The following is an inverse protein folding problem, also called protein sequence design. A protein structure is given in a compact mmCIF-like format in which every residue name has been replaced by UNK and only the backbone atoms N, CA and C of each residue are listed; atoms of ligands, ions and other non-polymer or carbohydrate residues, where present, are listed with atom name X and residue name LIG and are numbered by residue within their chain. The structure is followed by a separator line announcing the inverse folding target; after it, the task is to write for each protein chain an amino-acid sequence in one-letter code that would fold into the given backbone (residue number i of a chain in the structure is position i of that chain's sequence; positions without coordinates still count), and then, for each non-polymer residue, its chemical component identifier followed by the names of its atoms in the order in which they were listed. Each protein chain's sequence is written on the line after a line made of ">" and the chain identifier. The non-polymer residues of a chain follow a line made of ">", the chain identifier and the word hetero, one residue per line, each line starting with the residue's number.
data_IF_827325998357
#
_entry.id   IF_827325998357
#
_cell.length_a   1.000
_cell.length_b   1.000
_cell.length_c   1.000
_cell.angle_alpha   90.00
_cell.angle_beta   90.00
_cell.angle_gamma   90.00
#
_symmetry.space_group_name_H-M   'P 1'
#
loop_
_entity.id
_entity.type
_entity.pdbx_description
1 polymer ?
#
# COMPACT_ATOMS: atom_id res chain seq x y z
N UNK A 1 64.82 38.47 -7.56
CA UNK A 1 64.71 38.02 -6.07
C UNK A 1 63.59 38.99 -5.82
N UNK A 2 62.68 38.18 -5.16
CA UNK A 2 61.76 36.92 -5.35
C UNK A 2 60.60 37.41 -4.68
N UNK A 3 59.30 36.93 -5.22
CA UNK A 3 58.33 36.29 -5.42
C UNK A 3 57.57 35.57 -4.48
N UNK A 4 56.56 35.57 -4.14
CA UNK A 4 55.78 34.45 -2.89
C UNK A 4 55.23 34.82 -1.82
N UNK A 5 54.26 35.19 -1.50
CA UNK A 5 53.20 34.34 -0.37
C UNK A 5 52.57 34.79 -0.14
N UNK A 6 51.23 35.51 -0.28
CA UNK A 6 50.32 36.15 0.12
C UNK A 6 48.95 35.27 -0.59
N UNK A 7 48.90 34.25 -0.65
CA UNK A 7 48.00 33.66 -1.51
C UNK A 7 47.36 32.28 -0.64
N UNK A 8 46.40 32.61 0.57
CA UNK A 8 45.98 32.00 1.15
C UNK A 8 45.06 32.21 2.22
N UNK A 9 44.43 33.14 1.68
CA UNK A 9 43.25 33.52 2.90
C UNK A 9 41.82 33.70 1.87
N UNK A 10 41.24 32.85 0.87
CA UNK A 10 39.95 33.24 0.54
C UNK A 10 39.48 31.72 -0.05
N UNK A 11 39.45 30.54 0.44
CA UNK A 11 39.00 29.11 0.09
C UNK A 11 38.50 28.66 1.52
N UNK A 12 38.02 28.80 2.23
CA UNK A 12 37.44 28.28 3.32
C UNK A 12 36.19 28.47 3.81
N UNK A 13 35.18 29.53 2.80
CA UNK A 13 33.79 29.28 2.64
C UNK A 13 33.29 28.24 1.71
N UNK A 14 33.99 27.27 0.63
CA UNK A 14 33.16 26.03 0.78
C UNK A 14 32.78 25.92 1.73
N UNK A 15 31.56 25.48 1.69
CA UNK A 15 30.45 24.19 2.64
C UNK A 15 29.62 24.37 3.69
N UNK A 16 28.85 25.95 3.37
CA UNK A 16 27.38 26.38 3.55
C UNK A 16 26.26 26.53 2.83
N UNK A 17 26.72 25.56 1.34
CA UNK A 17 25.77 25.27 0.69
C UNK A 17 25.14 24.24 1.83
N UNK A 18 24.13 24.82 2.41
CA UNK A 18 23.10 23.81 3.16
C UNK A 18 22.15 24.26 1.47
N UNK A 19 22.32 22.41 1.50
CA UNK A 19 21.13 21.92 -0.16
C UNK A 19 19.98 22.20 1.08
N UNK A 20 19.10 23.02 0.12
CA UNK A 20 17.83 23.63 0.42
C UNK A 20 17.25 21.89 0.24
N UNK A 21 17.23 21.13 1.31
CA UNK A 21 16.66 19.44 1.47
C UNK A 21 15.28 19.88 1.55
N UNK A 22 14.53 20.18 0.68
CA UNK A 22 12.89 20.18 1.20
C UNK A 22 12.41 19.24 1.58
N UNK A 23 11.87 19.54 2.84
CA UNK A 23 11.35 18.92 3.95
C UNK A 23 9.67 18.32 3.69
N UNK A 24 9.61 17.23 3.26
CA UNK A 24 7.89 16.94 2.72
C UNK A 24 8.03 15.89 4.19
N UNK A 25 6.25 16.41 4.37
CA UNK A 25 5.64 16.27 5.88
C UNK A 25 4.38 15.66 4.80
N UNK A 26 4.01 14.50 5.11
CA UNK A 26 2.55 14.31 5.00
C UNK A 26 2.00 12.92 6.18
N UNK A 27 0.49 12.33 5.90
CA UNK A 27 0.09 11.27 6.78
C UNK A 27 -1.47 10.77 6.40
N UNK A 28 -1.61 9.84 6.38
CA UNK A 28 -2.60 8.87 6.18
C UNK A 28 -3.35 8.20 6.62
N UNK A 29 -4.51 7.58 6.85
CA UNK A 29 -5.31 6.41 8.31
C UNK A 29 -4.30 5.29 8.13
N UNK A 30 -3.95 4.64 9.56
CA UNK A 30 -2.89 3.52 9.71
C UNK A 30 -3.80 2.42 9.07
N UNK A 31 -4.69 1.92 9.10
CA UNK A 31 -6.04 1.12 8.69
C UNK A 31 -5.73 1.01 7.44
N UNK A 32 -5.08 1.58 6.22
CA UNK A 32 -4.19 1.16 5.34
C UNK A 32 -3.28 0.80 5.07
N UNK A 33 -2.48 0.81 6.06
CA UNK A 33 -0.84 0.23 5.72
C UNK A 33 -1.17 -0.57 5.73
N UNK A 34 -1.00 -1.85 7.01
CA UNK A 34 -1.16 -3.29 7.01
C UNK A 34 -1.68 -4.12 5.99
N UNK A 35 -2.70 -3.98 4.97
CA UNK A 35 -3.56 -4.20 3.85
C UNK A 35 -2.84 -4.30 2.58
N UNK A 36 -1.30 -3.12 2.81
CA UNK A 36 -0.53 -2.73 1.54
C UNK A 36 0.68 -3.74 2.15
N UNK A 37 0.93 -4.58 2.90
CA UNK A 37 2.13 -5.25 3.26
C UNK A 37 2.59 -6.31 1.84
N UNK A 38 0.79 -7.14 1.38
CA UNK A 38 1.55 -7.52 0.88
C UNK A 38 1.94 -7.72 -0.56
N UNK A 39 1.47 -6.25 -1.17
CA UNK A 39 1.62 -6.22 -2.52
C UNK A 39 3.40 -5.53 -2.49
N UNK A 40 3.65 -4.79 -1.10
CA UNK A 40 5.48 -5.09 -0.70
C UNK A 40 5.99 -5.76 -0.84
N UNK A 41 5.77 -7.09 -0.72
CA UNK A 41 6.66 -8.13 0.04
C UNK A 41 6.32 -8.80 -1.40
N UNK A 42 5.36 -8.79 -2.65
CA UNK A 42 5.56 -9.58 -4.01
C UNK A 42 6.19 -8.42 -4.83
N UNK A 43 5.82 -7.01 -4.59
CA UNK A 43 7.09 -6.33 -4.98
C UNK A 43 8.29 -6.22 -5.23
N UNK A 44 8.54 -6.67 -3.77
CA UNK A 44 9.94 -7.33 -3.52
C UNK A 44 10.77 -8.33 -3.89
N UNK A 45 10.44 -9.57 -4.02
CA UNK A 45 10.08 -10.80 -4.26
C UNK A 45 9.97 -10.65 -5.94
N UNK A 46 9.53 -9.63 -6.58
CA UNK A 46 9.48 -9.93 -8.15
C UNK A 46 11.12 -9.41 -8.75
N UNK A 47 11.44 -7.96 -8.37
CA UNK A 47 11.99 -6.89 -8.80
C UNK A 47 12.48 -6.06 -7.72
N UNK A 48 13.51 -6.80 -6.64
CA UNK A 48 14.15 -5.60 -5.77
C UNK A 48 14.66 -4.52 -6.18
N UNK A 49 15.52 -4.49 -7.20
CA UNK A 49 16.17 -3.12 -7.67
C UNK A 49 15.41 -2.28 -8.44
N UNK A 50 14.10 -2.80 -9.37
CA UNK A 50 13.17 -1.95 -9.45
C UNK A 50 12.03 -0.46 -8.28
N UNK A 51 11.91 -1.89 -7.23
CA UNK A 51 11.36 -1.08 -5.63
C UNK A 51 12.38 -0.60 -4.36
N UNK A 52 13.65 0.00 -5.09
CA UNK A 52 14.69 0.05 -3.91
C UNK A 52 14.30 1.24 -3.21
N UNK A 53 13.50 2.20 -3.95
CA UNK A 53 13.38 2.87 -2.83
C UNK A 53 11.79 3.23 -2.70
N UNK A 54 11.12 2.32 -2.74
CA UNK A 54 9.86 1.52 -2.37
C UNK A 54 8.89 1.59 -3.33
N UNK A 55 7.71 1.02 -3.41
CA UNK A 55 6.71 0.72 -3.93
C UNK A 55 5.23 1.22 -3.58
N UNK A 56 5.24 2.23 -2.32
CA UNK A 56 4.45 2.83 -1.74
C UNK A 56 4.53 4.30 -2.44
N UNK A 57 3.29 4.87 -2.81
CA UNK A 57 3.06 6.28 -3.15
C UNK A 57 2.16 6.94 -2.83
N UNK A 58 2.50 8.27 -2.32
CA UNK A 58 1.69 9.10 -1.39
C UNK A 58 1.61 10.63 -2.39
N UNK A 59 0.49 10.98 -2.75
CA UNK A 59 -0.08 12.01 -3.49
C UNK A 59 -1.07 12.43 -3.25
N UNK A 60 -0.97 14.29 -3.48
CA UNK A 60 -2.18 15.26 -2.85
C UNK A 60 -3.54 14.99 -4.10
N UNK A 61 -4.54 14.64 -3.63
CA UNK A 61 -5.84 14.67 -4.23
C UNK A 61 -6.31 16.10 -4.49
N UNK A 62 -6.58 16.50 -6.02
CA UNK A 62 -7.64 17.36 -6.30
C UNK A 62 -9.02 17.71 -5.37
N UNK A 63 -9.12 16.74 -5.15
CA UNK A 63 -10.89 16.74 -4.51
C UNK A 63 -10.92 17.09 -2.96
N UNK A 64 -9.36 16.83 -2.61
CA UNK A 64 -9.05 16.58 -0.99
C UNK A 64 -8.60 15.37 -0.47
N UNK A 65 -7.76 15.76 0.49
CA UNK A 65 -7.01 14.14 0.86
C UNK A 65 -5.94 13.63 0.09
N UNK A 66 -5.64 12.72 -0.10
CA UNK A 66 -4.48 12.20 -0.22
C UNK A 66 -4.63 10.92 -1.09
N UNK A 67 -4.06 10.57 -2.14
CA UNK A 67 -4.43 9.34 -3.18
C UNK A 67 -2.90 8.64 -2.25
N UNK A 68 -3.36 7.15 -1.67
CA UNK A 68 -2.15 6.15 -1.28
C UNK A 68 -2.16 5.07 -2.36
N UNK A 69 -1.10 4.52 -3.18
CA UNK A 69 -0.88 3.34 -4.10
C UNK A 69 0.09 2.66 -3.70
N UNK A 70 -0.59 1.39 -3.77
CA UNK A 70 0.28 0.47 -3.79
C UNK A 70 0.78 -0.38 -5.55
N UNK A 71 2.21 -0.51 -5.61
CA UNK A 71 2.55 -1.15 -7.08
C UNK A 71 3.32 -2.25 -6.99
N UNK A 72 3.12 -3.26 -7.72
CA UNK A 72 4.16 -4.40 -7.33
C UNK A 72 4.84 -4.81 -9.33
N UNK A 73 3.95 -3.79 -10.17
CA UNK A 73 4.30 -4.09 -11.52
C UNK A 73 3.16 -5.31 -12.22
N UNK A 74 3.06 -6.11 -11.58
CA UNK A 74 1.64 -7.28 -12.14
C UNK A 74 0.41 -6.68 -11.50
N UNK A 75 0.33 -5.69 -9.93
CA UNK A 75 -0.71 -5.58 -9.57
C UNK A 75 -0.68 -4.38 -9.17
N UNK A 76 -1.49 -3.11 -8.87
CA UNK A 76 -1.39 -1.45 -8.28
C UNK A 76 -2.98 -1.80 -7.55
N UNK A 77 -2.80 -1.15 -6.39
CA UNK A 77 -4.04 -0.29 -5.80
C UNK A 77 -4.13 0.77 -5.43
N UNK A 78 -5.46 1.22 -5.75
CA UNK A 78 -5.33 3.06 -5.13
C UNK A 78 -6.23 3.35 -4.63
N UNK A 79 -5.67 4.44 -3.13
CA UNK A 79 -6.55 4.23 -2.40
C UNK A 79 -7.15 5.94 -2.10
N UNK A 80 -8.17 6.34 -1.89
CA UNK A 80 -8.14 7.66 -1.73
C UNK A 80 -8.39 7.83 -0.52
N UNK A 81 -7.16 8.63 0.10
CA UNK A 81 -7.65 8.75 2.03
C UNK A 81 -8.89 9.99 2.10
N UNK A 82 -9.57 10.69 2.69
CA UNK A 82 -9.94 11.70 2.16
C UNK A 82 -9.57 12.57 3.36
N UNK A 83 -8.55 12.02 4.56
CA UNK A 83 -8.37 12.68 5.97
C UNK A 83 -6.91 12.89 5.33
N UNK A 84 -6.27 11.99 4.63
CA UNK A 84 -5.06 12.08 4.45
C UNK A 84 -4.55 14.06 3.88
N UNK A 85 -3.08 14.29 3.66
CA UNK A 85 -2.11 14.92 3.24
C UNK A 85 -0.98 14.92 2.86
N UNK A 86 -0.48 15.19 1.45
CA UNK A 86 0.31 15.26 1.35
C UNK A 86 1.25 16.47 0.62
N UNK A 87 2.13 17.59 0.46
CA UNK A 87 2.00 18.76 -0.39
C UNK A 87 2.36 18.37 -1.74
N UNK A 88 3.24 17.23 -2.03
CA UNK A 88 3.72 16.86 -3.32
C UNK A 88 3.80 15.63 -3.38
N UNK A 89 4.01 14.77 -4.42
CA UNK A 89 4.07 13.42 -4.99
C UNK A 89 5.07 13.15 -4.29
N UNK A 90 5.40 11.69 -3.64
CA UNK A 90 6.17 11.16 -2.58
C UNK A 90 6.35 9.49 -3.17
N UNK A 91 7.19 8.32 -3.16
CA UNK A 91 7.67 7.40 -3.27
C UNK A 91 7.89 6.87 -1.61
N UNK A 92 7.34 5.95 -0.78
CA UNK A 92 8.10 5.47 0.08
C UNK A 92 8.16 4.33 0.39
N UNK A 93 9.55 3.78 0.90
CA UNK A 93 9.91 2.78 1.59
C UNK A 93 9.79 2.74 2.79
N UNK A 94 8.63 1.68 3.34
CA UNK A 94 8.37 1.20 4.64
C UNK A 94 8.85 0.37 5.46
N UNK A 95 9.07 0.50 6.73
CA UNK A 95 10.27 -0.86 7.31
C UNK A 95 8.90 -1.88 7.69
N UNK A 96 8.74 -3.03 7.65
CA UNK A 96 8.20 -3.81 7.80
C UNK A 96 7.43 -4.21 9.20
N UNK A 97 8.37 -3.48 10.20
CA UNK A 97 7.76 -3.62 11.33
C UNK A 97 6.45 -2.44 11.70
N UNK A 98 6.72 -1.72 10.54
CA UNK A 98 5.45 -0.30 10.72
C UNK A 98 4.56 -1.09 10.25
N UNK A 99 3.79 -2.21 9.03
CA UNK A 99 3.18 -2.40 8.71
C UNK A 99 2.56 -3.22 10.08
N UNK A 100 3.36 -4.08 10.39
CA UNK A 100 2.60 -4.77 11.94
C UNK A 100 2.12 -3.93 12.85
N UNK A 101 2.68 -3.21 13.15
CA UNK A 101 2.54 -1.90 14.05
C UNK A 101 1.06 -1.30 13.68
N UNK A 102 0.65 -1.27 12.51
CA UNK A 102 -0.55 -0.69 11.39
C UNK A 102 -1.37 -1.33 11.55
N UNK A 103 -1.46 -3.16 11.85
CA UNK A 103 -2.40 -4.02 12.22
C UNK A 103 -3.36 -3.82 13.13
N UNK A 104 -2.45 -3.28 14.40
CA UNK A 104 -2.77 -2.82 15.67
C UNK A 104 -3.65 -4.10 16.81
N UNK A 105 -3.72 -4.36 17.54
CA UNK A 105 -3.84 -5.13 18.72
C UNK A 105 -5.56 -5.98 18.38
N UNK A 106 -5.44 -7.25 18.14
CA UNK A 106 -6.58 -8.13 18.25
C UNK A 106 -6.97 -8.62 19.35
N UNK A 107 -8.26 -8.41 20.36
CA UNK A 107 -8.07 -9.36 21.37
C UNK A 107 -9.24 -10.20 21.52
N UNK A 108 -8.89 -11.32 21.70
CA UNK A 108 -9.28 -13.10 21.28
C UNK A 108 -10.69 -12.54 22.25
N UNK A 109 -12.09 -13.02 20.88
CA UNK A 109 -12.98 -13.18 22.00
C UNK A 109 -12.54 -14.16 23.34
N UNK A 110 -13.64 -13.57 24.18
CA UNK A 110 -14.00 -14.49 25.37
C UNK A 110 -15.13 -15.26 25.50
N UNK A 111 -15.15 -16.80 25.84
CA UNK A 111 -16.34 -17.66 26.23
C UNK A 111 -16.51 -17.72 27.62
N UNK A 112 -17.67 -16.90 28.00
CA UNK A 112 -18.09 -16.96 29.78
C UNK A 112 -19.18 -17.67 30.15
N UNK A 113 -19.31 -18.85 31.27
CA UNK A 113 -20.89 -19.36 31.50
C UNK A 113 -21.73 -19.59 29.71
N UNK A 114 -21.21 -19.92 29.04
CA UNK A 114 -21.74 -20.00 27.45
C UNK A 114 -22.39 -18.84 27.25
N UNK A 115 -21.60 -17.21 27.19
CA UNK A 115 -21.86 -16.34 26.24
C UNK A 115 -20.83 -16.07 25.65
N UNK A 116 -20.37 -15.22 24.52
CA UNK A 116 -19.49 -14.72 23.79
C UNK A 116 -19.45 -13.14 23.72
N UNK A 117 -18.13 -12.91 24.30
CA UNK A 117 -17.96 -11.90 24.45
C UNK A 117 -16.83 -11.48 23.78
N UNK A 118 -16.47 -10.19 22.91
CA UNK A 118 -16.30 -10.00 21.50
C UNK A 118 -16.05 -8.40 22.68
N UNK A 119 -14.65 -8.22 22.80
CA UNK A 119 -13.75 -6.91 23.61
C UNK A 119 -13.60 -6.49 23.02
N UNK A 120 -14.11 -5.03 23.06
CA UNK A 120 -12.69 -4.03 21.69
C UNK A 120 -11.14 -3.62 22.62
N UNK A 121 -10.47 -3.72 21.82
CA UNK A 121 -9.38 -2.82 21.63
C UNK A 121 -9.47 -1.35 22.37
N UNK A 122 -8.91 -0.83 23.68
CA UNK A 122 -8.67 0.36 23.79
C UNK A 122 -8.07 1.20 22.83
N UNK A 123 -8.72 2.26 22.16
CA UNK A 123 -8.12 3.42 21.08
C UNK A 123 -6.60 4.11 21.34
N UNK A 124 -6.59 4.15 22.17
CA UNK A 124 -4.78 4.38 22.76
C UNK A 124 -3.93 3.36 22.17
N UNK A 125 -4.50 2.16 22.06
CA UNK A 125 -3.48 0.58 21.88
C UNK A 125 -3.76 0.91 20.16
N UNK A 126 -4.68 1.26 19.34
CA UNK A 126 -5.33 0.96 18.14
C UNK A 126 -4.76 2.18 17.66
N UNK A 127 -3.97 1.88 16.38
CA UNK A 127 -3.35 3.07 15.26
C UNK A 127 -3.93 3.77 14.85
N UNK A 128 -3.90 5.25 14.54
CA UNK A 128 -4.90 5.92 14.01
C UNK A 128 -3.82 6.73 12.66
N UNK A 129 -3.22 7.27 13.07
CA UNK A 129 -2.64 7.67 11.80
C UNK A 129 -0.86 7.63 11.55
N UNK A 130 -0.94 7.20 10.46
CA UNK A 130 0.44 7.41 10.06
C UNK A 130 1.29 8.88 9.21
N UNK A 131 2.61 9.09 9.90
CA UNK A 131 2.94 10.51 9.94
C UNK A 131 4.06 10.21 9.08
N UNK A 132 4.34 10.35 7.91
CA UNK A 132 5.96 10.27 7.05
C UNK A 132 6.63 12.15 7.01
N UNK A 133 7.79 12.05 6.90
CA UNK A 133 8.73 12.93 6.74
C UNK A 133 9.83 12.58 6.22
N UNK A 134 10.53 13.77 5.50
CA UNK A 134 11.89 13.47 5.00
C UNK A 134 13.05 13.25 5.70
N UNK A 135 12.74 13.30 7.73
CA UNK A 135 13.31 12.94 8.57
C UNK A 135 13.28 11.36 9.42
N UNK A 136 11.96 11.45 8.96
CA UNK A 136 11.35 9.63 9.71
C UNK A 136 9.59 9.77 9.41
N UNK A 137 9.80 8.47 9.99
CA UNK A 137 7.66 8.45 10.14
C UNK A 137 7.70 7.75 11.48
N UNK A 138 6.37 7.98 12.10
CA UNK A 138 5.97 7.18 13.00
C UNK A 138 4.21 6.97 13.15
N UNK A 139 3.41 6.28 13.78
CA UNK A 139 2.46 5.91 13.97
C UNK A 139 1.56 5.91 15.50
N UNK A 140 0.95 6.96 14.80
CA UNK A 140 0.30 7.44 16.25
C UNK A 140 -0.95 6.96 16.61
N UNK A 141 -0.99 6.47 17.61
CA UNK A 141 -2.91 5.88 17.95
C UNK A 141 -3.69 7.07 18.11
N UNK A 142 -4.63 6.16 18.01
CA UNK A 142 -6.21 6.75 17.20
C UNK A 142 -6.66 8.15 18.68
N UNK A 143 -6.39 7.43 19.69
CA UNK A 143 -6.64 8.13 20.95
C UNK A 143 -5.21 8.29 21.56
N UNK A 144 -5.00 9.26 22.44
CA UNK A 144 -4.05 9.37 23.36
C UNK A 144 -3.97 8.65 24.54
N UNK A 145 -3.44 7.92 25.87
CA UNK A 145 -3.02 6.97 26.50
C UNK A 145 -3.93 8.16 27.98
N UNK A 146 -4.91 7.19 28.10
CA UNK A 146 -6.08 8.82 29.25
C UNK A 146 -5.05 8.80 30.48
N UNK A 147 -3.78 7.47 30.75
CA UNK A 147 -2.97 8.11 31.78
C UNK A 147 -1.59 9.11 31.78
N UNK A 148 -1.86 9.76 30.76
CA UNK A 148 -0.81 10.72 30.22
C UNK A 148 -1.81 12.06 29.76
N UNK A 149 -2.89 11.59 30.07
CA UNK A 149 -3.98 13.24 30.08
C UNK A 149 -3.17 14.61 30.79
N UNK A 150 -2.89 14.82 31.73
CA UNK A 150 -2.52 15.67 32.25
C UNK A 150 -1.13 15.88 31.91
N UNK A 151 -0.20 15.06 30.76
CA UNK A 151 1.21 15.52 30.44
C UNK A 151 1.03 16.53 29.52
N UNK A 152 1.88 17.30 29.22
CA UNK A 152 2.19 17.99 28.33
C UNK A 152 1.85 17.53 26.36
N UNK A 153 1.00 18.11 25.72
CA UNK A 153 0.87 18.05 24.52
C UNK A 153 2.14 17.75 23.77
N UNK A 154 3.43 18.15 24.05
CA UNK A 154 4.63 17.95 23.31
C UNK A 154 4.92 16.62 23.15
N UNK A 155 4.53 15.65 24.56
CA UNK A 155 4.67 13.98 24.50
C UNK A 155 3.33 13.35 23.85
N UNK A 156 3.43 13.02 22.20
CA UNK A 156 2.66 11.99 21.72
C UNK A 156 3.67 10.16 22.06
N UNK A 157 2.54 9.39 22.69
CA UNK A 157 3.26 8.44 22.59
C UNK A 157 2.73 7.90 21.24
N UNK A 158 4.23 7.29 20.54
CA UNK A 158 3.88 6.33 19.39
C UNK A 158 3.83 4.84 19.48
N UNK A 159 2.79 4.46 18.92
CA UNK A 159 3.07 2.56 18.39
C UNK A 159 4.51 2.12 17.52
N UNK A 160 4.80 2.81 16.65
CA UNK A 160 6.25 2.75 16.08
C UNK A 160 6.55 4.44 15.68
N UNK A 161 8.07 4.10 15.96
CA UNK A 161 8.81 5.24 14.96
C UNK A 161 9.98 4.74 14.67
N UNK A 162 10.58 5.44 13.12
CA UNK A 162 11.88 5.13 12.45
C UNK A 162 12.36 6.37 11.53
N UNK A 163 13.45 6.52 11.71
CA UNK A 163 14.32 7.55 11.28
C UNK A 163 14.60 7.36 9.34
N UNK A 164 14.68 8.21 8.91
CA UNK A 164 14.99 7.73 7.80
C UNK A 164 16.73 7.63 7.58
N UNK A 165 16.68 6.98 6.52
CA UNK A 165 18.21 6.36 5.69
C UNK A 165 18.54 7.52 5.12
N UNK A 166 19.83 7.57 5.55
CA UNK A 166 20.54 8.95 4.97
C UNK A 166 21.90 8.44 3.62
N UNK A 167 22.67 7.26 4.08
CA UNK A 167 23.63 7.06 3.10
C UNK A 167 23.21 5.56 2.45
N UNK A 168 23.17 4.39 3.95
CA UNK A 168 23.00 3.39 3.36
C UNK A 168 21.88 2.94 3.38
N UNK A 169 20.97 2.04 2.47
CA UNK A 169 19.47 1.51 2.90
C UNK A 169 19.24 0.01 2.21
N UNK A 170 18.85 -0.39 3.70
CA UNK A 170 18.30 -2.04 3.59
C UNK A 170 16.68 -1.72 3.40
N UNK A 171 15.62 -2.28 1.85
CA UNK A 171 14.64 -2.53 2.29
C UNK A 171 14.11 -3.07 2.75
N UNK A 172 13.16 -2.42 3.54
CA UNK A 172 11.81 -3.73 4.67
C UNK A 172 12.78 -2.88 5.71
N UNK A 173 13.55 -2.83 5.88
CA UNK A 173 14.28 -2.71 7.34
C UNK A 173 14.02 -1.24 7.44
N UNK A 174 14.77 -0.63 6.60
CA UNK A 174 14.88 1.14 6.82
C UNK A 174 13.31 2.04 5.95
N UNK A 175 13.47 3.07 6.71
CA UNK A 175 12.33 4.41 5.67
C UNK A 175 13.23 4.87 5.02
N UNK A 176 12.54 5.12 3.96
CA UNK A 176 12.96 6.07 3.15
C UNK A 176 11.92 6.93 2.56
N UNK A 177 11.99 8.29 2.32
CA UNK A 177 11.27 8.87 1.03
C UNK A 177 11.41 9.87 0.09
N UNK A 178 11.27 9.52 -1.28
CA UNK A 178 12.13 10.42 -2.31
C UNK A 178 10.93 11.28 -2.77
N UNK A 179 11.04 12.19 -3.24
CA UNK A 179 9.97 13.28 -3.81
C UNK A 179 9.93 12.24 -5.00
N UNK A 180 8.73 12.84 -5.83
CA UNK A 180 8.17 12.35 -7.24
C UNK A 180 7.64 10.91 -7.01
N UNK A 181 6.60 10.73 -8.04
CA UNK A 181 6.27 9.50 -7.95
C UNK A 181 7.09 8.59 -9.02
N UNK A 182 7.41 7.19 -9.41
CA UNK A 182 8.23 6.84 -10.11
C UNK A 182 7.15 6.11 -11.11
N UNK A 183 6.07 6.01 -10.39
CA UNK A 183 4.83 5.35 -11.40
C UNK A 183 4.07 6.02 -12.12
N UNK A 184 3.60 6.01 -13.24
CA UNK A 184 2.40 6.96 -14.04
C UNK A 184 0.56 5.93 -13.73
N UNK A 185 0.31 6.02 -12.91
CA UNK A 185 -0.75 5.32 -12.49
C UNK A 185 -2.09 5.97 -13.10
N UNK A 186 -2.06 7.31 -13.22
CA UNK A 186 -2.85 8.00 -13.67
C UNK A 186 -3.28 7.70 -15.32
N UNK A 187 -1.94 7.74 -15.56
CA UNK A 187 -1.92 7.43 -17.16
C UNK A 187 -2.55 6.20 -17.87
N UNK A 188 -1.86 5.26 -16.58
CA UNK A 188 -2.51 3.77 -16.86
C UNK A 188 -3.75 3.90 -16.57
N UNK A 189 -4.47 4.37 -15.63
CA UNK A 189 -5.98 4.31 -15.60
C UNK A 189 -6.82 4.99 -16.62
N UNK A 190 -6.38 6.46 -17.60
CA UNK A 190 -6.31 6.77 -18.53
C UNK A 190 -7.20 6.50 -19.86
N UNK A 191 -5.85 5.26 -20.42
CA UNK A 191 -5.36 4.43 -20.87
C UNK A 191 -6.51 3.52 -21.07
N UNK A 192 -6.82 2.84 -19.74
CA UNK A 192 -7.74 1.68 -19.73
C UNK A 192 -9.12 1.86 -19.58
N UNK A 193 -9.69 3.18 -19.10
CA UNK A 193 -10.81 3.38 -19.57
C UNK A 193 -10.96 4.34 -20.87
N UNK A 194 -10.22 4.36 -21.43
CA UNK A 194 -9.77 4.42 -23.29
C UNK A 194 -10.10 3.49 -24.61
N UNK A 195 -9.48 2.05 -23.70
CA UNK A 195 -9.21 1.06 -24.42
C UNK A 195 -10.38 0.04 -24.50
N UNK A 196 -10.57 -0.45 -26.02
CA UNK A 196 -11.41 -1.00 -26.28
C UNK A 196 -11.88 -2.24 -25.27
N UNK A 197 -13.45 -2.55 -25.05
CA UNK A 197 -13.72 -3.83 -24.31
C UNK A 197 -12.86 -5.31 -25.17
N UNK A 198 -12.22 -6.19 -24.46
CA UNK A 198 -11.74 -7.42 -25.50
C UNK A 198 -12.79 -8.49 -25.02
N UNK A 199 -13.23 -9.17 -26.29
CA UNK A 199 -14.42 -10.02 -26.68
C UNK A 199 -13.31 -11.13 -25.93
N UNK A 200 -12.28 -11.04 -25.55
CA UNK A 200 -11.93 -12.87 -25.13
C UNK A 200 -12.71 -13.12 -23.87
N UNK A 201 -12.81 -14.51 -24.17
CA UNK A 201 -13.51 -15.26 -23.45
C UNK A 201 -12.52 -16.09 -22.40
N UNK A 202 -11.42 -15.66 -22.01
CA UNK A 202 -10.23 -16.49 -21.14
C UNK A 202 -9.09 -15.22 -20.83
N UNK A 203 -8.57 -15.28 -19.44
CA UNK A 203 -7.94 -14.47 -18.66
C UNK A 203 -7.17 -15.30 -18.48
N UNK A 204 -5.87 -15.70 -18.45
CA UNK A 204 -4.74 -16.25 -18.00
C UNK A 204 -4.02 -15.11 -16.88
N UNK A 205 -3.47 -15.69 -15.35
CA UNK A 205 -3.21 -14.90 -14.71
C UNK A 205 -2.71 -15.92 -13.67
N UNK A 206 -1.66 -15.40 -12.86
CA UNK A 206 -1.01 -16.15 -11.69
C UNK A 206 -1.99 -15.74 -10.54
N UNK A 207 -2.50 -16.70 -9.67
CA UNK A 207 -3.33 -16.56 -8.65
C UNK A 207 -2.89 -15.95 -7.64
N UNK A 208 -1.55 -15.62 -7.59
CA UNK A 208 -0.87 -14.69 -6.30
C UNK A 208 -1.50 -13.29 -6.39
N UNK A 209 -1.37 -13.09 -7.64
CA UNK A 209 -1.74 -11.58 -8.19
C UNK A 209 -3.30 -11.02 -7.55
N UNK A 210 -4.29 -11.62 -7.77
CA UNK A 210 -5.49 -11.29 -7.27
C UNK A 210 -5.45 -11.53 -5.70
N UNK A 211 -4.56 -12.53 -5.28
CA UNK A 211 -4.84 -12.36 -3.83
C UNK A 211 -3.83 -11.78 -3.03
N UNK A 212 -3.29 -10.88 -3.64
CA UNK A 212 -2.47 -9.50 -2.88
C UNK A 212 -3.86 -8.38 -1.95
N UNK A 213 -5.16 -8.46 -2.86
CA UNK A 213 -6.36 -7.59 -2.38
C UNK A 213 -6.70 -8.10 -1.17
N UNK A 214 -6.70 -9.37 -1.24
CA UNK A 214 -7.63 -10.41 0.12
C UNK A 214 -7.49 -9.48 1.30
N UNK A 215 -6.21 -9.31 2.13
CA UNK A 215 -6.31 -8.32 3.04
C UNK A 215 -7.23 -6.73 3.11
N UNK A 216 -7.40 -6.08 1.79
CA UNK A 216 -7.27 -4.93 1.65
C UNK A 216 -8.78 -5.60 1.71
N UNK A 217 -9.14 -6.24 1.23
CA UNK A 217 -10.98 -6.80 1.02
C UNK A 217 -11.66 -7.01 2.47
N UNK A 218 -10.50 -7.55 3.21
CA UNK A 218 -10.91 -7.95 4.39
C UNK A 218 -11.49 -6.89 5.57
N UNK A 219 -10.40 -5.76 5.24
CA UNK A 219 -10.07 -5.13 6.22
C UNK A 219 -11.43 -4.24 5.77
N UNK A 220 -11.45 -3.62 4.53
CA UNK A 220 -13.02 -2.85 4.06
C UNK A 220 -14.27 -3.72 4.14
N UNK A 221 -14.44 -4.65 4.75
CA UNK A 221 -15.85 -5.45 5.14
C UNK A 221 -15.84 -5.12 6.58
N UNK A 222 -14.92 -5.40 7.23
CA UNK A 222 -14.82 -5.34 8.52
C UNK A 222 -15.69 -3.83 9.33
N UNK A 223 -15.49 -2.81 8.10
CA UNK A 223 -16.43 -1.80 8.92
C UNK A 223 -17.47 -1.43 8.67
N UNK A 224 -18.12 -2.59 7.53
CA UNK A 224 -19.55 -2.30 7.07
C UNK A 224 -19.73 -3.92 7.12
N UNK A 225 -20.04 -4.87 8.18
CA UNK A 225 -20.49 -5.81 8.59
C UNK A 225 -22.11 -6.35 7.78
N UNK A 226 -22.45 -5.23 7.36
CA UNK A 226 -24.32 -5.62 6.52
C UNK A 226 -23.56 -4.48 5.32
N UNK A 227 -22.12 -4.62 4.72
CA UNK A 227 -22.39 -3.73 3.42
C UNK A 227 -22.39 -5.32 2.24
N UNK A 228 -23.18 -5.17 0.77
CA UNK A 228 -22.87 -5.91 0.18
C UNK A 228 -21.58 -6.72 0.25
N UNK A 229 -21.36 -8.16 -0.16
CA UNK A 229 -19.75 -8.74 -0.89
C UNK A 229 -19.57 -7.88 -2.28
N UNK A 230 -18.12 -7.33 -1.88
CA UNK A 230 -18.22 -6.22 -3.24
C UNK A 230 -17.82 -6.96 -4.33
N UNK A 231 -18.98 -6.52 -5.19
CA UNK A 231 -18.66 -7.14 -6.85
C UNK A 231 -17.82 -6.69 -7.12
N UNK A 232 -16.44 -7.26 -7.98
CA UNK A 232 -15.64 -6.84 -8.88
C UNK A 232 -16.24 -7.21 -9.86
N UNK A 233 -16.45 -5.65 -10.34
CA UNK A 233 -16.37 -5.50 -12.05
C UNK A 233 -15.16 -5.92 -12.67
N UNK A 234 -15.27 -6.69 -13.49
CA UNK A 234 -13.96 -6.52 -14.63
C UNK A 234 -14.02 -5.75 -15.70
N UNK A 235 -13.38 -4.86 -16.44
CA UNK A 235 -13.22 -4.73 -17.30
C UNK A 235 -11.63 -4.83 -18.28
N UNK A 236 -11.76 -6.15 -18.71
CA UNK A 236 -10.36 -5.93 -20.04
C UNK A 236 -10.40 -5.33 -20.90
N UNK A 237 -9.03 -4.96 -21.17
CA UNK A 237 -9.25 -4.26 -22.25
C UNK A 237 -8.34 -4.63 -23.67
N UNK A 238 -8.49 -4.65 -24.45
CA UNK A 238 -7.68 -5.02 -26.11
C UNK A 238 -6.33 -4.08 -25.88
N UNK A 239 -5.64 -4.34 -26.27
CA UNK A 239 -3.94 -3.81 -26.17
C UNK A 239 -3.00 -5.26 -27.14
N UNK A 240 -1.79 -4.46 -28.00
CA UNK A 240 -0.99 -5.44 -28.34
C UNK A 240 -0.12 -5.95 -27.10
N UNK A 241 -0.53 -5.30 -25.75
CA UNK A 241 0.33 -5.83 -24.75
C UNK A 241 -0.79 -5.80 -23.76
N UNK A 242 -0.30 -6.88 -22.68
CA UNK A 242 -1.12 -7.56 -21.81
C UNK A 242 -2.07 -6.70 -21.22
N UNK A 243 -3.17 -6.96 -20.96
CA UNK A 243 -4.81 -6.60 -21.06
C UNK A 243 -4.75 -6.36 -19.23
N UNK A 244 -4.87 -5.15 -18.56
CA UNK A 244 -4.77 -4.99 -17.22
C UNK A 244 -6.56 -5.63 -17.32
N UNK A 245 -6.68 -5.71 -16.07
CA UNK A 245 -7.95 -5.98 -15.22
C UNK A 245 -8.33 -4.71 -14.41
N UNK A 246 -9.84 -3.91 -14.41
CA UNK A 246 -9.74 -3.18 -13.10
C UNK A 246 -10.40 -3.71 -12.45
N UNK A 247 -10.25 -3.50 -11.13
CA UNK A 247 -11.24 -3.88 -9.91
C UNK A 247 -11.95 -2.80 -9.20
N UNK A 248 -12.93 -2.71 -9.20
CA UNK A 248 -13.79 -2.13 -8.33
C UNK A 248 -14.78 -2.51 -7.39
N UNK A 249 -14.54 -2.08 -5.99
CA UNK A 249 -14.74 -2.56 -4.74
C UNK A 249 -16.78 -1.88 -4.56
N UNK A 250 -17.83 -2.58 -4.68
CA UNK A 250 -19.01 -2.43 -4.07
C UNK A 250 -18.68 -1.37 -2.66
N UNK A 251 -19.12 -0.53 -2.58
CA UNK A 251 -19.24 0.30 -1.47
C UNK A 251 -18.26 0.88 -1.18
N UNK A 252 -17.07 1.15 -2.05
CA UNK A 252 -15.89 1.82 -1.39
C UNK A 252 -15.20 2.83 -2.50
N UNK A 253 -16.01 3.37 -3.51
CA UNK A 253 -15.45 3.98 -4.65
C UNK A 253 -14.29 4.66 -4.75
N UNK A 254 -13.73 4.80 -3.84
CA UNK A 254 -12.51 5.48 -3.23
C UNK A 254 -11.40 4.53 -3.46
N UNK A 255 -11.93 3.69 -3.64
CA UNK A 255 -10.68 2.09 -3.81
C UNK A 255 -10.84 1.18 -5.50
N UNK A 256 -9.67 1.72 -6.01
CA UNK A 256 -9.43 1.18 -7.38
C UNK A 256 -8.29 0.03 -7.04
N UNK A 257 -8.94 -1.67 -7.84
CA UNK A 257 -7.92 -2.02 -7.96
C UNK A 257 -7.41 -2.50 -9.80
N UNK A 258 -6.08 -2.85 -9.94
CA UNK A 258 -5.74 -2.71 -11.33
C UNK A 258 -4.46 -4.00 -11.05
N UNK A 259 -4.90 -5.20 -12.21
CA UNK A 259 -3.69 -6.30 -12.02
C UNK A 259 -4.01 -7.06 -13.73
N UNK A 260 -2.17 -6.97 -14.27
CA UNK A 260 -1.81 -7.48 -15.30
C UNK A 260 -2.49 -8.74 -15.97
N UNK A 261 -3.21 -9.53 -16.75
CA UNK A 261 -3.58 -10.51 -17.49
C UNK A 261 -2.52 -10.83 -18.12
N UNK A 262 -2.08 -12.09 -17.84
CA UNK A 262 -0.95 -12.60 -18.08
C UNK A 262 -0.73 -13.18 -19.92
N UNK A 263 -0.42 -13.32 -20.83
CA UNK A 263 -0.21 -14.18 -22.13
C UNK A 263 0.13 -15.80 -21.29
N UNK A 264 -1.13 -16.39 -22.80
CA UNK A 264 -1.39 -17.92 -22.70
C UNK A 264 -0.45 -18.48 -22.67
N UNK A 265 -0.02 -19.56 -21.72
CA UNK A 265 0.78 -20.48 -22.31
C UNK A 265 0.93 -21.41 -23.91
N UNK A 266 2.11 -21.57 -24.55
CA UNK A 266 1.76 -21.48 -25.92
C UNK A 266 1.05 -22.98 -26.31
N UNK A 267 1.10 -23.89 -24.92
CA UNK A 267 -0.08 -24.86 -25.33
C UNK A 267 -1.37 -25.37 -24.57
N UNK A 268 -1.83 -23.91 -24.31
CA UNK A 268 -3.29 -23.54 -23.80
C UNK A 268 -3.47 -24.72 -23.25
N UNK A 269 -4.98 -24.16 -22.44
CA UNK A 269 -5.50 -24.60 -20.92
C UNK A 269 -5.43 -26.07 -21.28
N UNK A 270 -5.00 -26.80 -20.75
CA UNK A 270 -5.03 -28.54 -20.68
C UNK A 270 -6.61 -29.23 -20.54
N UNK A 271 -7.01 -29.46 -20.78
CA UNK A 271 -8.45 -30.33 -21.19
C UNK A 271 -9.10 -30.71 -19.38
N UNK A 272 -9.86 -30.18 -19.10
CA UNK A 272 -10.10 -30.86 -17.85
C UNK A 272 -10.31 -32.17 -17.92
N UNK A 273 -9.87 -32.67 -16.96
CA UNK A 273 -9.55 -34.22 -16.70
C UNK A 273 -11.51 -35.00 -16.37
N UNK A 274 -11.64 -35.98 -17.38
CA UNK A 274 -13.08 -36.35 -17.51
C UNK A 274 -13.43 -36.99 -16.00
N UNK A 275 -12.65 -37.20 -14.99
CA UNK A 275 -12.98 -37.71 -13.97
C UNK A 275 -13.56 -36.53 -12.61
N UNK A 276 -13.60 -35.50 -13.05
CA UNK A 276 -13.50 -34.40 -12.89
C UNK A 276 -15.24 -33.58 -13.21
N UNK A 277 -15.86 -34.16 -14.35
CA UNK A 277 -17.03 -34.23 -15.04
C UNK A 277 -17.87 -35.32 -14.89
N UNK A 278 -17.45 -36.65 -14.01
CA UNK A 278 -18.67 -37.55 -13.92
C UNK A 278 -19.20 -37.26 -13.44
N UNK A 279 -20.65 -36.98 -13.34
CA UNK A 279 -21.99 -37.04 -12.54
C UNK A 279 -21.93 -38.31 -11.67
N UNK A 280 -22.37 -37.95 -10.39
CA UNK A 280 -22.80 -39.01 -9.34
C UNK A 280 -23.84 -39.83 -9.65
N UNK A 281 -23.54 -41.14 -10.37
CA UNK A 281 -24.61 -41.42 -11.00
C UNK A 281 -25.52 -42.18 -9.26
N UNK A 282 -26.84 -41.75 -9.50
CA UNK A 282 -27.76 -41.46 -8.14
C UNK A 282 -28.09 -43.03 -7.90
N UNK A 283 -27.18 -43.80 -6.54
CA UNK A 283 -27.50 -45.30 -6.06
C UNK A 283 -28.90 -45.33 -6.33
N UNK A 284 -29.38 -46.43 -7.03
CA UNK A 284 -30.25 -46.82 -7.08
C UNK A 284 -31.01 -47.10 -6.00
N UNK A 285 -32.42 -46.41 -6.23
CA UNK A 285 -33.77 -46.98 -5.49
C UNK A 285 -34.42 -49.03 -5.58
N UNK A 286 -33.68 -49.21 -4.62
CA UNK A 286 -34.60 -50.44 -4.51
C UNK A 286 -35.21 -50.69 -3.33
#
# INVERSE_FOLDING_TARGET
>A
MTQDRETGRQDRNADARASDRKIHFGWFQAKYLWPLLPFVEYAREIDQLRFLDGNILLEPCTEGGAYLVAVTGHASVIIRDPEARIDTPVTLDIPDQAFYAAKGIEIPTMDYCGERYQPEAPEWLQPGTVYVYSAGMHISPKMRNPIWAEEDDEFHPTLFSRSASVRDHTVGLDYRMTEGVKVRWRQLLKNMNQAPLADASTVYFNPRVPALFSELLESLWAENAHAPIPHVSHTMTVGEKASAIIMRFSGHPDVIGLWAGMQAQENGPEPIPSHFLASETPEGGR
#
